data_IF_239482304466
#
_entry.id   IF_239482304466
#
_cell.length_a   1.000
_cell.length_b   1.000
_cell.length_c   1.000
_cell.angle_alpha   90.00
_cell.angle_beta   90.00
_cell.angle_gamma   90.00
#
_symmetry.space_group_name_H-M   'P 1'
#
loop_
_entity.id
_entity.type
_entity.pdbx_description
1 polymer ?
#
# COMPACT_ATOMS: atom_id res chain seq x y z
N UNK A 1 -6.42 -22.09 -57.79
CA UNK A 1 -7.20 -22.73 -56.29
C UNK A 1 -6.32 -22.87 -55.61
N UNK A 2 -6.30 -21.97 -54.32
CA UNK A 2 -6.91 -20.80 -53.63
C UNK A 2 -6.25 -20.03 -53.46
N UNK A 3 -7.25 -18.96 -53.10
CA UNK A 3 -7.07 -17.17 -52.50
C UNK A 3 -6.70 -17.46 -51.46
N UNK A 4 -6.02 -16.84 -50.29
CA UNK A 4 -6.85 -15.77 -49.39
C UNK A 4 -5.90 -14.14 -49.33
N UNK A 5 -6.12 -13.29 -49.70
CA UNK A 5 -6.32 -12.14 -49.31
C UNK A 5 -5.47 -11.57 -48.16
N UNK A 6 -4.23 -10.33 -48.43
CA UNK A 6 -3.63 -10.00 -48.39
C UNK A 6 -4.95 -8.62 -47.56
N UNK A 7 -4.58 -7.95 -46.66
CA UNK A 7 -5.82 -6.85 -46.54
C UNK A 7 -4.41 -5.56 -45.63
N UNK A 8 -4.68 -4.90 -47.00
CA UNK A 8 -3.73 -3.86 -46.89
C UNK A 8 -5.33 -3.07 -46.30
N UNK A 9 -5.17 -1.89 -45.20
CA UNK A 9 -5.79 -0.89 -44.71
C UNK A 9 -4.86 0.07 -44.72
N UNK A 10 -5.56 1.29 -45.66
CA UNK A 10 -5.14 2.52 -45.96
C UNK A 10 -4.79 3.21 -45.33
N UNK A 11 -3.39 4.22 -45.21
CA UNK A 11 -3.58 5.16 -45.15
C UNK A 11 -4.19 6.37 -44.73
N UNK A 12 -5.00 6.83 -43.51
CA UNK A 12 -4.75 8.55 -43.59
C UNK A 12 -4.16 9.50 -42.45
N UNK A 13 -3.64 10.57 -42.74
CA UNK A 13 -3.14 11.02 -42.06
C UNK A 13 -4.18 12.01 -41.03
N UNK A 14 -3.78 12.13 -39.78
CA UNK A 14 -4.01 12.73 -38.35
C UNK A 14 -3.08 13.76 -38.23
N UNK A 15 -2.87 14.42 -38.57
CA UNK A 15 -1.62 15.77 -37.57
C UNK A 15 -1.63 16.22 -36.30
N UNK A 16 0.08 16.45 -35.95
CA UNK A 16 0.40 16.87 -35.19
C UNK A 16 -0.41 17.13 -34.12
N UNK A 17 -0.62 16.66 -32.87
CA UNK A 17 -0.32 17.54 -31.35
C UNK A 17 0.42 16.73 -30.31
N UNK A 18 1.26 17.56 -29.76
CA UNK A 18 2.11 17.68 -28.79
C UNK A 18 1.22 16.96 -27.66
N UNK A 19 1.57 15.84 -27.09
CA UNK A 19 1.11 15.77 -25.33
C UNK A 19 1.85 14.27 -24.74
N UNK A 20 2.58 14.80 -23.66
CA UNK A 20 3.95 14.06 -23.29
C UNK A 20 3.23 12.69 -22.80
N UNK A 21 3.45 11.65 -23.50
CA UNK A 21 3.43 10.34 -23.18
C UNK A 21 4.50 9.91 -22.91
N UNK A 22 4.81 9.94 -21.46
CA UNK A 22 5.94 8.96 -20.67
C UNK A 22 6.19 7.50 -21.14
N UNK A 23 7.33 7.89 -22.04
CA UNK A 23 7.17 6.83 -22.77
C UNK A 23 8.17 5.76 -21.60
N UNK A 24 6.91 4.52 -21.80
CA UNK A 24 7.18 3.52 -20.97
C UNK A 24 8.16 2.28 -21.81
N UNK A 25 9.38 2.48 -21.84
CA UNK A 25 10.22 1.81 -22.66
C UNK A 25 10.14 0.19 -22.25
N UNK A 26 9.40 -0.53 -22.91
CA UNK A 26 9.23 -2.19 -22.30
C UNK A 26 10.64 -2.58 -22.67
N UNK A 27 11.24 -2.80 -21.13
CA UNK A 27 12.78 -3.70 -21.45
C UNK A 27 12.00 -5.37 -21.35
N UNK A 28 12.48 -6.04 -22.21
CA UNK A 28 12.56 -7.29 -22.12
C UNK A 28 13.75 -8.03 -21.26
N UNK A 29 13.00 -8.23 -20.49
CA UNK A 29 14.37 -9.27 -19.45
C UNK A 29 14.00 -10.76 -19.74
N UNK A 30 15.31 -11.20 -20.03
CA UNK A 30 14.91 -12.95 -19.62
C UNK A 30 15.17 -13.47 -18.59
N UNK A 31 15.01 -14.00 -18.06
CA UNK A 31 15.10 -14.75 -16.41
C UNK A 31 15.75 -16.20 -16.69
N UNK A 32 16.32 -16.93 -15.82
CA UNK A 32 16.17 -18.05 -15.77
C UNK A 32 14.82 -18.79 -14.88
N UNK A 33 14.58 -19.85 -15.39
CA UNK A 33 13.13 -20.34 -14.46
C UNK A 33 13.76 -20.42 -13.03
N UNK A 34 14.40 -20.44 -12.05
CA UNK A 34 14.69 -20.25 -11.24
C UNK A 34 15.27 -19.03 -10.02
N UNK A 35 15.48 -18.38 -11.08
CA UNK A 35 15.13 -16.89 -10.78
C UNK A 35 13.64 -16.35 -10.61
N UNK A 36 13.14 -16.72 -11.68
CA UNK A 36 11.72 -16.54 -11.56
C UNK A 36 10.60 -16.98 -11.05
N UNK A 37 10.98 -18.36 -10.39
CA UNK A 37 10.54 -18.89 -8.98
C UNK A 37 10.65 -18.25 -7.63
N UNK A 38 11.93 -18.17 -7.33
CA UNK A 38 12.63 -17.16 -6.68
C UNK A 38 11.50 -16.05 -6.11
N UNK A 39 11.52 -14.51 -7.37
CA UNK A 39 10.95 -14.15 -7.06
C UNK A 39 9.21 -13.65 -7.04
N UNK A 40 8.99 -15.22 -7.35
CA UNK A 40 7.37 -15.31 -7.54
C UNK A 40 7.30 -15.79 -6.31
N UNK A 41 8.03 -16.52 -5.22
CA UNK A 41 7.55 -16.93 -3.97
C UNK A 41 7.92 -15.74 -3.04
N UNK A 42 9.03 -14.79 -3.30
CA UNK A 42 9.18 -13.08 -2.46
C UNK A 42 7.41 -12.59 -2.58
N UNK A 43 7.14 -12.57 -4.21
CA UNK A 43 5.98 -11.30 -4.68
C UNK A 43 4.85 -12.23 -3.80
N UNK A 44 4.60 -13.79 -3.68
CA UNK A 44 3.39 -14.36 -3.06
C UNK A 44 3.49 -14.03 -1.31
N UNK A 45 4.78 -13.87 -1.29
CA UNK A 45 4.54 -14.39 0.59
C UNK A 45 4.70 -12.30 1.17
N UNK A 46 4.84 -11.36 0.14
CA UNK A 46 4.71 -9.65 0.27
C UNK A 46 3.18 -9.87 0.42
N UNK A 47 2.04 -9.79 -0.55
CA UNK A 47 1.03 -9.97 -1.05
C UNK A 47 0.54 -10.28 0.30
N UNK A 48 0.97 -11.55 0.83
CA UNK A 48 0.45 -12.63 2.03
C UNK A 48 0.26 -11.91 3.31
N UNK A 49 1.54 -10.79 3.28
CA UNK A 49 1.61 -9.78 4.48
C UNK A 49 1.05 -8.59 4.86
N UNK A 50 1.20 -8.46 3.50
CA UNK A 50 0.36 -6.85 2.72
C UNK A 50 -1.06 -7.14 3.44
N UNK A 51 -1.95 -8.35 3.24
CA UNK A 51 -3.10 -8.83 2.98
C UNK A 51 -3.54 -8.80 5.33
N UNK A 52 -2.57 -9.40 5.47
CA UNK A 52 -2.79 -9.61 7.05
C UNK A 52 -2.29 -8.53 8.21
N UNK A 53 -1.67 -7.29 7.12
CA UNK A 53 -1.15 -6.13 7.81
C UNK A 53 -2.79 -5.10 7.42
N UNK A 54 -3.16 -5.10 6.72
CA UNK A 54 -4.14 -4.00 5.80
C UNK A 54 -5.02 -4.28 7.15
N UNK A 55 -5.70 -4.90 7.86
CA UNK A 55 -6.92 -5.24 8.65
C UNK A 55 -6.72 -4.79 10.05
N UNK A 56 -4.99 -4.57 10.89
CA UNK A 56 -5.01 -4.93 12.00
C UNK A 56 -4.29 -3.56 12.51
N UNK A 57 -3.24 -2.89 11.46
CA UNK A 57 -2.12 -2.09 11.56
C UNK A 57 -2.33 -0.58 11.21
N UNK A 58 -3.11 -0.20 10.06
CA UNK A 58 -2.97 0.58 9.38
C UNK A 58 -4.56 1.20 9.66
N UNK A 59 -5.87 0.94 10.86
CA UNK A 59 -6.68 1.20 11.32
C UNK A 59 -6.83 2.05 12.06
N UNK A 60 -7.44 2.89 12.54
CA UNK A 60 -6.76 4.12 13.37
C UNK A 60 -7.29 3.18 14.82
N UNK A 61 -6.68 3.40 16.10
CA UNK A 61 -7.18 2.50 16.79
C UNK A 61 -8.36 3.06 17.50
N UNK A 62 -9.85 2.15 17.70
CA UNK A 62 -10.91 2.09 17.78
C UNK A 62 -10.89 2.89 18.67
N UNK A 63 -10.31 2.95 19.77
CA UNK A 63 -10.74 3.65 21.23
C UNK A 63 -10.31 5.04 20.92
N UNK A 64 -10.96 6.27 20.72
CA UNK A 64 -10.38 7.23 20.60
C UNK A 64 -10.60 8.47 21.98
N UNK A 65 -11.11 7.49 22.85
CA UNK A 65 -11.14 8.37 24.46
C UNK A 65 -10.07 8.41 25.31
N UNK A 66 -9.38 9.50 25.40
CA UNK A 66 -8.53 9.91 26.40
C UNK A 66 -8.60 9.12 27.30
N UNK A 67 -9.63 9.48 28.16
CA UNK A 67 -9.78 8.98 30.06
C UNK A 67 -9.97 6.89 29.40
N UNK A 68 -10.39 6.60 29.01
CA UNK A 68 -10.56 5.17 28.87
C UNK A 68 -9.08 4.72 28.39
N UNK A 69 -8.28 5.35 27.64
CA UNK A 69 -6.86 4.75 27.14
C UNK A 69 -5.98 4.65 28.62
N UNK A 70 -6.01 5.99 29.28
CA UNK A 70 -5.29 6.24 30.60
C UNK A 70 -5.93 5.25 31.20
N UNK A 71 -7.31 4.99 31.98
CA UNK A 71 -7.72 3.79 32.83
C UNK A 71 -6.66 2.22 32.59
N UNK A 72 -7.18 2.23 31.21
CA UNK A 72 -6.82 0.52 30.79
C UNK A 72 -5.37 0.44 30.69
N UNK A 73 -4.77 1.14 30.61
CA UNK A 73 -3.09 1.49 30.78
C UNK A 73 -2.97 1.95 32.31
N UNK A 74 -3.56 2.47 32.97
CA UNK A 74 -3.36 2.14 34.50
C UNK A 74 -3.45 0.91 35.22
N UNK A 75 -4.84 0.16 34.64
CA UNK A 75 -5.07 -1.36 35.05
C UNK A 75 -3.89 -2.30 34.76
N UNK A 76 -3.29 -2.21 33.67
CA UNK A 76 -1.82 -3.00 33.43
C UNK A 76 -0.80 -2.93 34.18
N UNK A 77 -0.61 -1.82 35.43
CA UNK A 77 0.05 -1.64 36.29
C UNK A 77 1.45 -1.91 35.98
N UNK A 78 1.53 -1.47 34.39
CA UNK A 78 3.16 -1.85 33.69
C UNK A 78 3.85 -0.52 33.53
N UNK A 79 3.26 0.16 33.32
CA UNK A 79 3.95 1.78 33.33
C UNK A 79 3.47 2.52 34.93
N UNK A 80 4.54 3.29 35.12
CA UNK A 80 5.00 4.11 36.32
C UNK A 80 3.66 5.82 35.85
N UNK A 81 3.63 6.13 37.49
CA UNK A 81 2.58 7.29 36.99
C UNK A 81 3.04 8.48 36.17
N UNK A 82 4.36 9.48 36.22
CA UNK A 82 4.80 9.69 35.37
C UNK A 82 5.16 9.67 33.42
N UNK A 83 4.85 8.44 33.87
CA UNK A 83 4.46 8.01 32.27
C UNK A 83 2.76 8.63 31.86
N UNK A 84 2.57 7.59 32.34
CA UNK A 84 0.97 8.00 32.34
C UNK A 84 0.26 9.18 32.02
N UNK A 85 0.78 10.47 32.88
CA UNK A 85 0.74 11.51 33.27
C UNK A 85 1.63 11.99 31.37
N UNK A 86 2.13 11.97 31.19
CA UNK A 86 3.52 12.42 30.14
C UNK A 86 2.34 11.95 28.62
N UNK A 87 2.06 10.62 28.90
CA UNK A 87 1.03 10.26 27.84
C UNK A 87 0.15 11.08 27.94
N UNK A 88 -0.90 11.17 28.98
CA UNK A 88 -2.24 12.16 28.87
C UNK A 88 -2.17 13.10 28.41
N UNK A 89 -1.35 14.04 28.53
CA UNK A 89 -1.11 15.52 28.11
C UNK A 89 -0.10 15.10 26.60
N UNK A 90 0.20 14.15 26.65
CA UNK A 90 0.29 13.75 24.76
C UNK A 90 -0.98 13.51 24.33
N UNK A 91 -2.06 12.53 24.68
CA UNK A 91 -3.24 12.63 23.93
C UNK A 91 -4.13 13.92 23.68
N UNK A 92 -4.33 14.65 24.64
CA UNK A 92 -4.75 15.87 24.99
C UNK A 92 -4.48 16.98 23.71
N UNK A 93 -2.90 16.83 23.21
CA UNK A 93 -3.04 17.57 22.60
C UNK A 93 -2.77 17.16 20.75
N UNK A 94 -3.34 16.29 20.69
CA UNK A 94 -4.22 15.48 19.31
C UNK A 94 -4.97 15.79 19.37
N UNK A 95 -5.65 16.61 17.95
CA UNK A 95 -7.20 16.69 17.54
C UNK A 95 -7.76 15.22 17.50
N UNK A 96 -7.15 14.20 17.38
CA UNK A 96 -7.52 12.37 16.49
C UNK A 96 -8.36 12.02 17.99
N UNK A 97 -7.94 12.48 19.28
CA UNK A 97 -8.40 11.82 20.55
C UNK A 97 -9.36 12.84 21.31
N UNK A 98 -10.50 12.01 21.43
CA UNK A 98 -11.98 12.84 22.10
C UNK A 98 -11.54 12.44 23.67
N UNK A 99 -12.26 13.33 24.40
CA UNK A 99 -12.33 13.22 25.89
C UNK A 99 -13.06 12.54 26.39
#
# INVERSE_FOLDING_TARGET
MHESRKLTASALPLTDNATNASIRTMNTIVLKTAEYQELKTRADAYDRLVFAVREEIFSPPPTRNRAKIISELKKTKRYNNKFLESLARGLKRSSYFTS
#
